data_IF_566732282819
#
_entry.id   IF_566732282819
#
_cell.length_a   1.000
_cell.length_b   1.000
_cell.length_c   1.000
_cell.angle_alpha   90.00
_cell.angle_beta   90.00
_cell.angle_gamma   90.00
#
_symmetry.space_group_name_H-M   'P 1'
#
loop_
_entity.id
_entity.type
_entity.pdbx_description
1 polymer ?
#
# COMPACT_ATOMS: atom_id res chain seq x y z
N UNK A 1 45.45 22.23 2.99
CA UNK A 1 44.64 23.16 3.47
C UNK A 1 43.31 21.88 3.90
N UNK A 2 43.51 21.77 5.01
CA UNK A 2 42.31 20.87 5.46
C UNK A 2 41.05 21.87 5.56
N UNK A 3 39.82 21.79 4.38
CA UNK A 3 38.39 22.93 4.71
C UNK A 3 38.04 22.51 6.00
N UNK A 4 37.99 22.19 6.87
CA UNK A 4 37.24 21.66 8.15
C UNK A 4 36.01 22.43 8.63
N UNK A 5 35.95 23.17 8.37
CA UNK A 5 34.47 24.02 8.88
C UNK A 5 34.13 24.73 7.87
N UNK A 6 34.51 24.13 6.54
CA UNK A 6 33.25 24.47 5.43
C UNK A 6 31.90 24.35 5.25
N UNK A 7 30.83 24.49 5.77
CA UNK A 7 29.33 24.54 5.55
C UNK A 7 29.40 24.56 3.89
N UNK A 8 29.19 23.39 3.15
CA UNK A 8 28.61 23.43 1.36
C UNK A 8 27.54 24.27 1.85
N UNK A 9 27.55 25.01 0.78
CA UNK A 9 26.60 26.01 0.44
C UNK A 9 25.28 24.61 -0.35
N UNK A 10 24.18 25.25 -0.43
CA UNK A 10 22.89 24.58 -1.11
C UNK A 10 23.16 23.94 -2.15
N UNK A 11 24.10 24.36 -2.97
CA UNK A 11 24.16 24.09 -4.47
C UNK A 11 25.07 22.87 -4.62
N UNK A 12 25.82 22.83 -3.75
CA UNK A 12 27.15 21.77 -3.77
C UNK A 12 26.65 20.58 -3.27
N UNK A 13 25.59 21.36 -2.35
CA UNK A 13 25.24 19.74 -2.04
C UNK A 13 24.44 19.18 -2.64
N UNK A 14 23.22 19.90 -3.50
CA UNK A 14 22.71 19.40 -3.96
C UNK A 14 22.67 18.68 -5.07
N UNK A 15 24.20 19.32 -5.71
CA UNK A 15 25.28 18.68 -7.01
C UNK A 15 25.42 17.42 -6.43
N UNK A 16 26.19 17.51 -5.28
CA UNK A 16 26.86 16.13 -4.53
C UNK A 16 25.57 15.02 -4.45
N UNK A 17 24.77 15.81 -3.91
CA UNK A 17 23.65 14.59 -4.07
C UNK A 17 22.87 13.93 -5.09
N UNK A 18 22.51 14.61 -6.21
CA UNK A 18 22.64 13.82 -7.45
C UNK A 18 23.08 13.07 -8.08
N UNK A 19 24.59 13.58 -7.56
CA UNK A 19 26.00 12.67 -8.18
C UNK A 19 25.29 11.34 -7.33
N UNK A 20 25.31 11.02 -6.45
CA UNK A 20 25.53 9.88 -5.80
C UNK A 20 24.34 9.33 -6.04
N UNK A 21 23.17 10.07 -6.48
CA UNK A 21 21.52 9.16 -6.84
C UNK A 21 22.31 8.43 -8.29
N UNK A 22 22.97 9.57 -8.99
CA UNK A 22 22.70 8.80 -10.25
C UNK A 22 23.86 7.51 -10.63
N UNK A 23 24.83 7.80 -9.37
CA UNK A 23 25.77 6.50 -9.53
C UNK A 23 25.16 5.53 -8.66
N UNK A 24 23.93 5.38 -8.01
CA UNK A 24 23.47 4.61 -7.43
C UNK A 24 23.87 4.12 -6.03
N UNK A 25 24.80 4.78 -5.74
CA UNK A 25 25.40 4.85 -4.38
C UNK A 25 24.32 5.84 -2.87
N UNK A 26 23.61 4.18 -2.42
CA UNK A 26 22.75 4.90 -1.18
C UNK A 26 23.50 5.58 0.10
N UNK A 27 24.37 4.72 0.43
CA UNK A 27 24.78 5.51 1.50
C UNK A 27 25.76 7.22 1.58
N UNK A 28 25.98 7.03 0.29
CA UNK A 28 26.32 8.36 0.11
C UNK A 28 25.16 9.39 -0.53
N UNK A 29 24.26 9.00 -0.66
CA UNK A 29 23.03 9.83 -0.97
C UNK A 29 22.52 10.30 0.36
N UNK A 30 21.93 8.92 1.32
CA UNK A 30 21.48 9.12 1.98
C UNK A 30 22.31 9.89 3.27
N UNK A 31 23.88 9.84 3.41
CA UNK A 31 24.30 11.19 4.21
C UNK A 31 24.77 12.59 3.52
N UNK A 32 24.60 12.43 2.34
CA UNK A 32 24.20 13.69 2.09
C UNK A 32 23.14 14.50 2.00
N UNK A 33 21.76 13.69 2.01
CA UNK A 33 20.82 14.05 2.40
C UNK A 33 20.53 14.82 3.76
N UNK A 34 21.08 14.26 4.79
CA UNK A 34 20.96 14.17 6.60
C UNK A 34 21.84 14.87 6.04
N UNK A 35 23.53 15.55 5.83
CA UNK A 35 23.96 16.75 5.94
C UNK A 35 23.29 18.38 5.57
N UNK A 36 22.55 17.84 4.52
CA UNK A 36 21.40 19.01 3.58
C UNK A 36 20.72 19.35 5.14
N UNK A 37 20.23 18.65 5.69
CA UNK A 37 19.25 18.79 6.46
C UNK A 37 19.15 19.33 7.82
N UNK A 38 21.06 18.74 8.43
CA UNK A 38 21.81 19.27 9.42
C UNK A 38 21.78 20.36 9.18
N UNK A 39 22.36 20.91 8.47
CA UNK A 39 22.75 22.33 7.62
C UNK A 39 21.33 23.04 7.42
N UNK A 40 20.12 22.85 8.03
CA UNK A 40 18.95 23.83 7.54
C UNK A 40 18.76 23.64 6.20
N UNK A 41 19.22 22.89 5.07
CA UNK A 41 19.10 23.38 3.64
C UNK A 41 17.49 22.45 3.39
N UNK A 42 17.04 22.86 2.72
CA UNK A 42 15.48 22.74 1.73
C UNK A 42 15.60 21.69 0.65
N UNK A 43 16.11 20.53 0.71
CA UNK A 43 16.35 19.91 -0.39
C UNK A 43 14.83 20.10 -1.35
N UNK A 44 14.28 19.84 -2.11
CA UNK A 44 13.11 19.96 -3.49
C UNK A 44 12.97 18.20 -3.29
N UNK A 45 11.45 18.52 -3.45
CA UNK A 45 10.55 17.43 -4.22
C UNK A 45 10.86 16.16 -4.25
N UNK A 46 11.37 16.71 -5.72
CA UNK A 46 12.02 15.89 -6.76
C UNK A 46 13.52 15.03 -6.45
N UNK A 47 13.93 15.92 -5.32
CA UNK A 47 15.09 15.01 -4.75
C UNK A 47 15.17 13.88 -3.88
N UNK A 48 13.96 14.19 -2.83
CA UNK A 48 13.03 13.01 -2.30
C UNK A 48 12.53 11.95 -3.49
N UNK A 49 11.34 12.37 -4.21
CA UNK A 49 11.33 11.46 -4.95
C UNK A 49 12.54 10.78 -5.41
N UNK A 50 13.78 11.69 -5.97
CA UNK A 50 15.43 10.62 -6.59
C UNK A 50 15.76 9.63 -5.58
N UNK A 51 15.81 9.86 -4.08
CA UNK A 51 15.64 9.21 -3.02
C UNK A 51 15.10 7.93 -3.27
N UNK A 52 14.29 8.04 -3.17
CA UNK A 52 12.96 6.97 -2.92
C UNK A 52 13.28 6.10 -4.33
N UNK A 53 13.33 6.51 -5.09
CA UNK A 53 13.33 5.87 -6.20
C UNK A 53 14.53 5.34 -6.58
N UNK A 54 15.57 5.31 -5.68
CA UNK A 54 16.99 5.05 -5.24
C UNK A 54 16.81 3.53 -4.50
N UNK A 55 16.32 3.84 -3.57
CA UNK A 55 15.87 3.33 -2.22
C UNK A 55 15.34 1.77 -2.20
N UNK A 56 14.30 2.03 -3.97
CA UNK A 56 13.79 1.07 -4.36
C UNK A 56 13.97 -0.16 -4.94
N UNK A 57 15.38 0.58 -5.26
CA UNK A 57 16.18 -0.24 -6.77
C UNK A 57 16.91 -1.94 -5.89
N UNK A 58 16.90 -1.37 -4.42
CA UNK A 58 17.37 -2.35 -4.13
C UNK A 58 16.88 -3.11 -2.89
N UNK A 59 17.24 -4.54 -2.51
CA UNK A 59 16.49 -4.92 -1.26
C UNK A 59 17.31 -4.68 -0.10
N UNK A 60 16.89 -4.80 0.90
CA UNK A 60 17.63 -3.99 2.83
C UNK A 60 17.38 -2.85 2.86
N UNK A 61 17.06 -2.32 1.94
CA UNK A 61 16.96 -0.34 2.27
C UNK A 61 15.42 -0.27 2.65
N UNK A 62 14.37 -1.12 2.77
CA UNK A 62 12.91 -0.61 2.64
C UNK A 62 12.57 -0.11 3.94
N UNK A 63 13.39 -0.32 5.22
CA UNK A 63 13.49 0.30 6.15
C UNK A 63 13.50 2.33 6.28
N UNK A 64 14.58 2.14 5.39
CA UNK A 64 15.12 3.32 5.23
C UNK A 64 14.04 4.24 4.43
N UNK A 65 13.49 3.84 3.10
CA UNK A 65 12.56 3.93 2.16
C UNK A 65 11.16 4.30 2.86
N UNK A 66 11.18 3.89 3.53
CA UNK A 66 9.84 4.27 5.01
C UNK A 66 10.12 5.27 6.07
N UNK A 67 11.65 5.63 6.08
CA UNK A 67 11.70 6.22 7.06
C UNK A 67 11.67 7.88 6.04
N UNK A 68 12.03 7.81 4.97
CA UNK A 68 12.25 9.20 4.54
C UNK A 68 10.83 9.49 4.10
N UNK A 69 9.86 8.26 3.63
CA UNK A 69 8.24 8.99 3.35
C UNK A 69 7.96 9.45 4.90
N UNK A 70 8.17 8.89 5.89
CA UNK A 70 7.75 9.55 7.23
C UNK A 70 8.52 11.10 7.09
N UNK A 71 9.61 11.18 6.91
CA UNK A 71 10.13 12.63 6.78
C UNK A 71 9.08 13.14 5.96
N UNK A 72 9.18 13.10 4.85
CA UNK A 72 8.30 14.41 3.77
C UNK A 72 7.02 14.71 3.90
N UNK A 73 6.12 13.26 4.92
CA UNK A 73 5.01 13.63 5.82
C UNK A 73 5.41 14.61 6.91
N UNK A 74 6.04 14.36 7.61
CA UNK A 74 6.73 15.69 8.91
C UNK A 74 6.76 17.03 8.27
N UNK A 75 7.32 16.68 7.39
CA UNK A 75 7.87 18.30 6.32
C UNK A 75 7.18 19.22 5.76
N UNK A 76 5.75 18.22 5.56
CA UNK A 76 4.70 18.46 4.31
C UNK A 76 4.94 18.67 3.27
N UNK A 77 6.01 17.61 3.04
CA UNK A 77 6.77 17.46 1.67
C UNK A 77 5.86 16.38 0.50
N UNK A 78 5.17 17.28 -0.84
CA UNK A 78 4.55 16.28 -1.30
C UNK A 78 4.91 15.06 -2.09
N UNK A 79 3.85 14.57 -1.49
CA UNK A 79 4.34 12.72 -1.77
C UNK A 79 4.09 12.35 -3.11
N UNK A 80 4.69 11.95 -3.54
CA UNK A 80 4.45 10.34 -5.14
C UNK A 80 3.75 9.47 -5.09
N UNK A 81 2.38 9.23 -5.65
CA UNK A 81 1.60 8.14 -5.02
C UNK A 81 2.48 6.86 -5.50
N UNK A 82 3.00 6.67 -6.25
CA UNK A 82 3.49 5.31 -7.15
C UNK A 82 4.88 5.12 -6.47
N UNK A 83 6.02 6.06 -5.82
CA UNK A 83 6.46 5.97 -5.38
C UNK A 83 6.26 5.52 -4.34
N UNK A 84 5.66 5.79 -3.06
CA UNK A 84 4.91 5.38 -1.59
C UNK A 84 4.42 4.37 -1.36
N UNK A 85 3.56 4.09 -2.79
CA UNK A 85 2.96 3.17 -2.82
C UNK A 85 3.97 1.51 -2.76
N UNK A 86 5.17 1.56 -3.75
CA UNK A 86 5.58 0.92 -3.78
C UNK A 86 6.48 0.48 -2.50
N UNK A 87 6.91 1.50 -1.40
CA UNK A 87 7.52 1.41 -0.41
C UNK A 87 6.55 0.53 0.91
N UNK A 88 5.50 0.72 0.46
CA UNK A 88 4.33 0.20 1.72
C UNK A 88 4.32 -1.39 0.79
N UNK A 89 4.21 -1.35 -0.65
CA UNK A 89 3.99 -2.76 -1.12
C UNK A 89 5.68 -3.63 -0.75
N UNK A 90 6.87 -3.15 -0.20
CA UNK A 90 7.82 -3.71 -0.35
C UNK A 90 8.08 -3.71 1.51
N UNK A 91 7.27 -2.92 2.19
CA UNK A 91 7.24 -2.85 3.70
C UNK A 91 6.42 -4.54 4.13
N UNK A 92 5.37 -4.74 2.92
CA UNK A 92 4.08 -6.15 3.01
C UNK A 92 5.07 -7.15 2.97
N UNK A 93 5.78 -7.00 1.55
CA UNK A 93 6.65 -8.14 1.10
C UNK A 93 8.22 -8.91 1.51
N UNK A 94 8.35 -7.39 2.89
CA UNK A 94 9.54 -8.03 3.69
C UNK A 94 8.58 -8.47 4.76
N UNK A 95 7.46 -8.86 5.28
CA UNK A 95 7.05 -8.88 6.64
C UNK A 95 7.21 -8.18 7.62
N UNK A 96 7.06 -6.74 6.98
CA UNK A 96 6.90 -5.61 7.86
C UNK A 96 5.79 -5.25 8.22
N UNK A 97 5.04 -5.78 8.33
CA UNK A 97 2.97 -5.81 8.50
C UNK A 97 2.76 -5.00 9.24
N UNK A 98 3.11 -4.47 10.69
CA UNK A 98 2.75 -3.33 11.41
C UNK A 98 3.50 -1.97 11.02
N UNK A 99 4.44 -2.17 10.66
CA UNK A 99 5.33 -0.84 10.24
C UNK A 99 4.21 -0.17 8.63
N UNK A 100 3.91 -1.34 7.54
CA UNK A 100 3.10 -1.12 6.45
C UNK A 100 1.96 -0.19 6.69
N UNK A 101 1.07 -0.77 8.14
CA UNK A 101 -0.16 -0.45 8.04
C UNK A 101 0.09 1.00 8.42
N UNK A 102 0.90 1.44 9.42
CA UNK A 102 1.54 2.20 10.37
C UNK A 102 1.43 3.93 9.07
N UNK A 103 2.32 3.26 8.31
CA UNK A 103 2.92 4.10 7.28
C UNK A 103 1.61 4.57 6.32
N UNK A 104 1.00 3.26 5.89
CA UNK A 104 -0.50 3.70 5.12
C UNK A 104 -1.61 4.53 5.80
N UNK A 105 -1.78 4.65 7.36
CA UNK A 105 -2.41 5.11 8.07
C UNK A 105 -1.75 6.82 8.22
N UNK A 106 -0.70 6.97 8.15
CA UNK A 106 -0.26 8.36 8.50
C UNK A 106 -0.14 8.99 7.09
N UNK A 107 -0.07 8.49 6.08
CA UNK A 107 0.02 8.75 4.47
C UNK A 107 -1.65 9.33 4.30
N UNK A 108 -2.55 8.42 5.15
CA UNK A 108 -3.69 9.10 4.81
C UNK A 108 -4.33 10.06 5.38
N UNK A 109 -3.77 10.04 7.06
CA UNK A 109 -3.61 11.33 7.42
C UNK A 109 -3.24 12.74 7.73
N UNK A 110 -2.34 12.27 6.72
CA UNK A 110 -1.68 13.83 6.11
C UNK A 110 -2.41 14.40 4.93
N UNK A 111 -3.31 13.73 4.19
CA UNK A 111 -4.20 14.13 3.43
C UNK A 111 -3.54 13.61 1.94
N UNK A 112 -2.77 12.66 2.13
CA UNK A 112 -2.21 11.96 0.39
C UNK A 112 -3.15 10.46 0.50
N UNK A 113 -2.66 9.88 -0.65
CA UNK A 113 -3.01 8.95 -0.83
C UNK A 113 -1.99 7.59 -1.93
N UNK A 114 -3.05 6.53 -1.25
CA UNK A 114 -2.09 5.18 -2.44
C UNK A 114 -2.72 4.84 -3.04
N UNK A 115 -1.93 4.19 -4.02
CA UNK A 115 -2.52 3.06 -5.18
C UNK A 115 -2.94 1.81 -4.34
N UNK A 116 -4.04 1.73 -4.21
CA UNK A 116 -4.93 0.92 -3.38
C UNK A 116 -4.85 -0.88 -4.05
N UNK A 117 -5.51 -0.38 -4.91
CA UNK A 117 -5.19 -2.01 -6.17
C UNK A 117 -3.85 -2.33 -6.32
N UNK A 118 -2.66 -1.82 -6.72
CA UNK A 118 -1.81 -2.12 -6.66
C UNK A 118 -0.99 -2.74 -5.27
N UNK A 119 -1.31 -2.06 -4.29
CA UNK A 119 -1.27 -2.72 -3.13
C UNK A 119 -1.19 -4.10 -3.01
N UNK A 120 -2.96 -3.84 -3.46
CA UNK A 120 -3.55 -5.53 -3.91
C UNK A 120 -3.08 -6.58 -4.25
N UNK A 121 -2.24 -5.83 -5.65
CA UNK A 121 -1.93 -6.40 -6.57
C UNK A 121 -0.56 -7.36 -5.95
N UNK A 122 0.27 -6.49 -5.53
CA UNK A 122 1.38 -6.95 -4.72
C UNK A 122 1.14 -7.93 -3.35
N UNK A 123 -0.02 -7.54 -2.87
CA UNK A 123 -0.16 -8.31 -1.53
C UNK A 123 -0.76 -9.96 -2.15
N UNK A 124 -1.46 -10.18 -3.30
CA UNK A 124 -1.96 -11.42 -3.71
C UNK A 124 -0.95 -12.31 -4.41
N UNK A 125 -0.03 -11.45 -5.30
CA UNK A 125 1.53 -11.99 -5.92
C UNK A 125 2.38 -12.75 -4.20
N UNK A 126 2.50 -12.38 -2.97
CA UNK A 126 2.90 -12.63 -2.27
C UNK A 126 2.20 -13.73 -1.15
N UNK A 127 1.04 -14.11 -1.78
CA UNK A 127 0.05 -15.06 -0.97
C UNK A 127 -0.18 -14.32 0.90
N UNK A 128 -0.37 -12.94 0.72
CA UNK A 128 -0.72 -11.94 1.82
C UNK A 128 -2.16 -11.58 1.82
N UNK A 129 -2.84 -12.44 1.77
CA UNK A 129 -4.57 -12.35 1.33
C UNK A 129 -5.09 -12.00 2.20
N UNK A 130 -4.59 -12.04 4.11
CA UNK A 130 -5.35 -11.12 4.98
C UNK A 130 -4.91 -9.82 5.25
N UNK A 131 -4.05 -9.75 4.86
CA UNK A 131 -3.42 -8.05 4.46
C UNK A 131 -3.89 -7.51 3.27
N UNK A 132 -4.44 -8.09 2.13
CA UNK A 132 -4.90 -7.38 1.09
C UNK A 132 -6.19 -7.65 1.44
N UNK A 133 -7.05 -7.84 2.23
CA UNK A 133 -8.36 -8.01 2.83
C UNK A 133 -8.21 -6.42 3.81
N UNK A 134 -7.19 -6.59 4.60
CA UNK A 134 -7.11 -5.20 5.09
C UNK A 134 -7.19 -4.28 4.85
N UNK A 135 -6.39 -4.20 3.87
CA UNK A 135 -6.10 -2.81 2.62
C UNK A 135 -7.42 -2.80 1.88
N UNK A 136 -8.38 -3.35 1.56
CA UNK A 136 -9.42 -3.32 0.90
C UNK A 136 -10.85 -2.83 1.99
N UNK A 137 -10.57 -3.43 3.34
CA UNK A 137 -11.77 -2.80 4.18
C UNK A 137 -11.41 -1.48 4.53
N UNK A 138 -10.01 -0.65 4.62
CA UNK A 138 -9.43 0.11 4.62
C UNK A 138 -9.51 1.30 3.71
N UNK A 139 -9.96 0.71 2.40
CA UNK A 139 -10.47 1.70 1.74
C UNK A 139 -11.81 2.02 1.41
N UNK A 140 -12.76 1.04 1.57
CA UNK A 140 -13.98 1.07 1.89
C UNK A 140 -13.99 1.95 3.16
N UNK A 141 -12.93 2.17 4.00
CA UNK A 141 -13.58 3.57 5.37
C UNK A 141 -13.29 4.49 4.70
N UNK A 142 -12.19 4.57 3.58
CA UNK A 142 -11.93 5.84 3.15
C UNK A 142 -12.53 5.88 2.03
N UNK A 143 -13.72 5.10 1.64
CA UNK A 143 -14.40 5.65 0.18
C UNK A 143 -14.33 5.76 -0.84
N UNK A 144 -12.54 5.06 -0.74
CA UNK A 144 -12.11 4.82 -2.18
C UNK A 144 -12.79 4.27 -3.24
N UNK A 145 -13.22 4.41 -4.71
CA UNK A 145 -13.85 3.73 -5.62
C UNK A 145 -12.49 3.09 -6.05
N UNK A 146 -12.72 1.72 -5.97
CA UNK A 146 -11.90 0.24 -6.27
C UNK A 146 -12.46 -0.43 -7.33
N UNK A 147 -12.07 -1.12 -8.35
CA UNK A 147 -12.30 -1.96 -9.08
C UNK A 147 -13.18 -3.18 -8.40
N UNK A 148 -14.30 -3.19 -8.92
CA UNK A 148 -15.22 -4.32 -7.70
C UNK A 148 -14.13 -5.93 -8.00
N UNK A 149 -13.55 -6.55 -9.31
CA UNK A 149 -12.77 -7.61 -9.69
C UNK A 149 -11.93 -7.70 -8.50
N UNK A 150 -11.49 -6.54 -7.78
CA UNK A 150 -10.25 -6.47 -6.97
C UNK A 150 -10.32 -7.02 -5.97
N UNK A 151 -12.04 -7.15 -5.24
CA UNK A 151 -12.18 -7.89 -3.94
C UNK A 151 -12.75 -9.13 -4.18
N UNK A 152 -12.98 -9.33 -5.63
CA UNK A 152 -13.44 -10.66 -5.87
C UNK A 152 -12.56 -11.70 -5.65
N UNK A 153 -11.31 -10.98 -6.49
CA UNK A 153 -9.70 -11.91 -6.06
C UNK A 153 -10.01 -12.42 -4.73
N UNK A 154 -9.40 -11.19 -4.07
CA UNK A 154 -9.47 -11.60 -2.45
C UNK A 154 -10.33 -12.76 -2.02
N UNK A 155 -11.82 -12.36 -2.60
CA UNK A 155 -12.58 -13.13 -1.71
C UNK A 155 -12.56 -14.99 -1.84
N UNK A 156 -11.92 -14.97 -3.29
CA UNK A 156 -11.11 -16.25 -3.87
C UNK A 156 -10.64 -16.55 -3.24
N UNK A 157 -9.26 -16.38 -3.25
CA UNK A 157 -8.33 -16.82 -2.86
C UNK A 157 -8.08 -16.73 -1.38
N UNK A 158 -9.67 -16.11 -0.47
CA UNK A 158 -9.15 -16.38 1.09
C UNK A 158 -10.45 -17.64 1.24
N UNK A 159 -11.60 -17.65 0.18
CA UNK A 159 -12.23 -18.76 0.25
C UNK A 159 -10.78 -20.17 -0.16
N UNK A 160 -10.25 -20.42 -0.56
CA UNK A 160 -9.03 -20.92 -1.05
C UNK A 160 -8.08 -21.86 0.09
N UNK A 161 -7.75 -20.91 0.89
CA UNK A 161 -6.99 -21.14 1.86
C UNK A 161 -7.88 -21.09 3.20
N UNK A 162 -9.15 -21.54 3.18
CA UNK A 162 -10.11 -22.04 4.32
C UNK A 162 -10.55 -20.93 5.14
N UNK A 163 -10.51 -19.24 4.89
CA UNK A 163 -10.53 -18.16 5.45
C UNK A 163 -12.02 -17.46 4.96
N UNK A 164 -13.13 -18.68 5.31
CA UNK A 164 -14.38 -18.30 4.42
C UNK A 164 -15.03 -16.96 5.69
N UNK A 165 -14.45 -17.17 6.75
CA UNK A 165 -15.06 -15.66 7.60
C UNK A 165 -14.61 -14.70 7.32
N UNK A 166 -13.46 -14.92 7.26
CA UNK A 166 -12.73 -13.56 6.54
C UNK A 166 -12.67 -12.71 5.11
N UNK A 167 -13.67 -14.09 4.13
CA UNK A 167 -13.38 -13.66 2.92
C UNK A 167 -15.37 -12.85 3.14
N UNK A 168 -16.14 -13.65 3.85
CA UNK A 168 -17.49 -12.84 4.14
C UNK A 168 -17.41 -11.68 4.35
N UNK A 169 -16.60 -10.97 5.58
CA UNK A 169 -16.84 -10.28 6.56
C UNK A 169 -16.28 -9.05 5.08
N UNK A 170 -15.45 -9.10 4.09
CA UNK A 170 -15.10 -8.32 2.97
C UNK A 170 -16.10 -8.37 1.98
N UNK A 171 -16.94 -9.48 1.61
CA UNK A 171 -18.14 -9.44 1.12
C UNK A 171 -18.95 -8.45 1.78
N UNK A 172 -19.24 -8.78 2.52
CA UNK A 172 -20.31 -7.84 3.22
C UNK A 172 -19.92 -6.34 3.50
N UNK A 173 -19.00 -5.96 3.74
CA UNK A 173 -18.85 -4.46 3.81
C UNK A 173 -18.90 -4.35 2.35
N UNK A 174 -18.14 -5.09 1.43
CA UNK A 174 -18.35 -4.57 0.17
C UNK A 174 -19.56 -4.01 -0.46
N UNK A 175 -20.65 -5.08 -0.46
CA UNK A 175 -21.44 -4.87 -0.89
C UNK A 175 -23.07 -4.08 -0.03
N UNK A 176 -22.25 -3.19 1.42
CA UNK A 176 -22.94 -2.21 1.34
C UNK A 176 -22.30 -0.49 0.52
N UNK A 177 -21.49 -0.81 0.33
CA UNK A 177 -21.17 0.21 -0.91
C UNK A 177 -21.63 0.00 -2.50
N UNK A 178 -21.37 -1.02 -2.63
CA UNK A 178 -21.06 -1.65 -4.15
C UNK A 178 -22.64 -2.27 -4.35
N UNK A 179 -23.45 -2.60 -5.07
CA UNK A 179 -24.27 -3.33 -5.92
C UNK A 179 -23.59 -4.80 -5.59
N UNK A 180 -24.54 -5.72 -5.04
CA UNK A 180 -24.65 -7.37 -4.96
C UNK A 180 -24.07 -7.49 -6.38
N UNK A 181 -24.58 -7.20 -7.56
CA UNK A 181 -24.35 -7.65 -8.69
C UNK A 181 -23.06 -7.64 -9.28
N UNK A 182 -22.22 -7.25 -8.79
CA UNK A 182 -20.77 -6.55 -9.25
C UNK A 182 -19.72 -8.29 -8.65
N UNK A 183 -20.32 -8.76 -7.44
CA UNK A 183 -20.04 -9.96 -6.75
C UNK A 183 -20.00 -11.25 -7.75
N UNK A 184 -20.90 -11.35 -8.69
CA UNK A 184 -21.48 -12.67 -8.78
C UNK A 184 -20.29 -13.46 -9.17
N UNK A 185 -19.03 -13.47 -9.53
CA UNK A 185 -18.22 -14.57 -9.91
C UNK A 185 -17.83 -15.33 -8.25
N UNK A 186 -18.02 -14.37 -7.46
CA UNK A 186 -17.01 -14.54 -6.35
C UNK A 186 -18.01 -15.22 -4.72
N UNK A 187 -19.05 -14.96 -5.36
CA UNK A 187 -20.54 -15.37 -4.45
C UNK A 187 -20.90 -16.79 -4.50
N UNK A 188 -20.31 -17.84 -5.56
CA UNK A 188 -20.81 -19.18 -5.43
C UNK A 188 -19.49 -20.01 -4.34
N UNK A 189 -18.18 -19.35 -4.82
CA UNK A 189 -16.91 -19.70 -4.29
C UNK A 189 -17.09 -19.54 -2.54
N UNK A 190 -17.32 -18.52 -2.49
CA UNK A 190 -17.51 -17.64 -0.86
C UNK A 190 -18.46 -18.55 -0.41
N UNK A 191 -19.93 -18.70 -0.90
CA UNK A 191 -21.13 -19.56 -0.56
C UNK A 191 -20.73 -21.31 -0.06
N UNK A 192 -19.97 -21.69 -1.07
CA UNK A 192 -19.44 -23.36 -0.95
C UNK A 192 -18.44 -23.35 0.14
N UNK A 193 -17.57 -22.05 0.37
CA UNK A 193 -16.07 -22.25 1.35
C UNK A 193 -17.09 -22.21 2.71
N UNK A 194 -18.11 -21.16 2.94
CA UNK A 194 -18.85 -21.08 4.50
C UNK A 194 -19.90 -22.17 4.37
N UNK A 195 -20.34 -23.29 3.53
CA UNK A 195 -20.95 -24.20 3.80
C UNK A 195 -20.11 -25.33 4.27
N UNK A 196 -18.67 -25.01 4.03
CA UNK A 196 -17.45 -26.32 3.92
C UNK A 196 -17.10 -26.21 5.43
N UNK A 197 -16.93 -24.57 5.96
CA UNK A 197 -16.59 -24.16 7.32
C UNK A 197 -17.58 -24.26 8.25
N UNK A 198 -18.62 -24.75 8.01
CA UNK A 198 -19.85 -24.41 9.48
C UNK A 198 -20.54 -23.23 9.39
N UNK A 199 -20.18 -21.84 8.52
CA UNK A 199 -20.56 -21.00 8.37
C UNK A 199 -22.33 -20.73 7.75
N UNK A 200 -23.39 -21.28 8.31
CA UNK A 200 -24.42 -21.86 7.33
C UNK A 200 -25.40 -20.68 7.65
N UNK A 201 -25.62 -19.63 8.24
CA UNK A 201 -26.11 -18.20 8.53
C UNK A 201 -25.60 -17.39 7.03
N UNK A 202 -24.40 -17.37 7.10
CA UNK A 202 -23.73 -16.66 6.23
C UNK A 202 -23.67 -16.75 4.78
N UNK A 203 -23.63 -18.53 4.68
CA UNK A 203 -23.58 -18.71 3.11
C UNK A 203 -25.38 -18.78 2.85
N UNK A 204 -26.34 -18.45 3.89
CA UNK A 204 -27.84 -18.55 3.38
C UNK A 204 -28.21 -17.28 2.97
N UNK A 205 -27.16 -16.19 3.82
CA UNK A 205 -27.59 -14.88 2.65
C UNK A 205 -26.44 -14.64 2.00
N UNK A 206 -25.50 -15.21 1.54
CA UNK A 206 -24.99 -15.29 0.29
C UNK A 206 -25.73 -15.74 -0.68
N UNK A 207 -26.33 -16.68 -0.38
CA UNK A 207 -27.67 -17.54 -1.57
C UNK A 207 -28.55 -16.45 -1.90
N UNK A 208 -29.58 -15.82 -0.52
CA UNK A 208 -30.44 -14.85 -0.99
C UNK A 208 -30.02 -13.81 -2.13
N UNK A 209 -28.65 -13.00 -1.77
CA UNK A 209 -28.41 -12.16 -2.56
C UNK A 209 -28.05 -12.54 -4.38
N UNK A 210 -27.46 -14.04 -4.40
CA UNK A 210 -27.18 -15.01 -5.77
C UNK A 210 -28.83 -14.78 -6.55
N UNK A 211 -29.65 -15.10 -5.40
CA UNK A 211 -31.04 -15.15 -6.28
C UNK A 211 -31.71 -13.59 -6.72
N UNK A 212 -31.36 -12.92 -5.44
CA UNK A 212 -31.60 -11.77 -6.36
C UNK A 212 -30.84 -11.03 -7.57
N UNK A 213 -29.46 -11.17 -7.56
CA UNK A 213 -28.78 -10.76 -8.97
C UNK A 213 -29.31 -11.52 -10.08
N UNK A 214 -29.78 -12.99 -10.25
CA UNK A 214 -30.44 -13.71 -11.12
C UNK A 214 -31.62 -13.34 -11.32
N UNK A 215 -32.49 -12.59 -10.68
CA UNK A 215 -33.85 -11.67 -11.28
C UNK A 215 -33.80 -10.73 -11.74
N UNK A 216 -32.86 -9.99 -11.45
CA UNK A 216 -32.56 -8.41 -11.88
C UNK A 216 -32.02 -8.39 -12.86
N UNK A 217 -31.56 -9.44 -13.59
CA UNK A 217 -30.94 -9.72 -15.21
C UNK A 217 -32.22 -9.71 -16.28
N UNK A 218 -33.49 -10.28 -16.05
CA UNK A 218 -34.43 -10.87 -16.42
C UNK A 218 -35.29 -9.59 -16.68
#
# INVERSE_FOLDING_TARGET
MVMRDLKPDYETSEVLLKGFILKGDIAFAMEALKRMLDNGHRPSTDTFHSILSLLLRKDGYTNEAADVVQLMLDRKILQNVDLSTNVVGKLFGNGLIERAFDLVVKVYASGFRLNMEKLVDILCQEKKFLEARDILLFSLEKKEELDPPVFCRVIDELCSIEKASEAFDLFYKAIEEYTAGVFCSCMNSLKVALEQTGGLKEAEFVCKQISYVKFAKK
#
